data_IF_424646194314
#
_entry.id   IF_424646194314
#
_cell.length_a   1.000
_cell.length_b   1.000
_cell.length_c   1.000
_cell.angle_alpha   90.00
_cell.angle_beta   90.00
_cell.angle_gamma   90.00
#
_symmetry.space_group_name_H-M   'P 1'
#
loop_
_entity.id
_entity.type
_entity.pdbx_description
1 polymer ?
#
# COMPACT_ATOMS: atom_id res chain seq x y z
N UNK A 1 -27.63 22.78 24.13
CA UNK A 1 -26.46 22.41 24.34
C UNK A 1 -26.03 22.76 22.50
N UNK A 2 -24.54 23.68 22.14
CA UNK A 2 -24.36 24.13 21.12
C UNK A 2 -23.32 23.50 20.43
N UNK A 3 -23.18 23.07 19.01
CA UNK A 3 -21.97 22.13 18.26
C UNK A 3 -21.24 23.92 18.19
N UNK A 4 -20.12 23.75 18.39
CA UNK A 4 -18.88 24.79 18.25
C UNK A 4 -18.24 24.00 16.67
N UNK A 5 -17.85 24.62 15.58
CA UNK A 5 -17.36 24.02 14.37
C UNK A 5 -15.82 25.08 14.41
N UNK A 6 -14.65 24.13 14.67
CA UNK A 6 -13.75 24.50 14.23
C UNK A 6 -13.25 24.45 12.54
N UNK A 7 -13.05 25.73 12.09
CA UNK A 7 -12.18 25.99 11.27
C UNK A 7 -11.19 26.70 11.81
N UNK A 8 -9.98 26.76 10.67
CA UNK A 8 -8.27 27.53 11.36
C UNK A 8 -8.83 28.81 11.80
N UNK A 9 -9.83 29.98 11.51
CA UNK A 9 -10.06 30.56 12.72
C UNK A 9 -11.99 31.22 12.27
N UNK A 10 -12.57 30.29 12.50
CA UNK A 10 -14.28 30.77 12.55
C UNK A 10 -14.90 30.96 11.13
N UNK A 11 -14.15 30.84 10.18
CA UNK A 11 -14.54 30.87 8.67
C UNK A 11 -14.35 29.51 7.52
N UNK A 12 -15.00 29.40 7.10
CA UNK A 12 -15.43 27.93 6.52
C UNK A 12 -14.29 27.95 5.16
N UNK A 13 -13.07 27.25 5.23
CA UNK A 13 -11.99 27.68 4.05
C UNK A 13 -12.40 26.92 2.83
N UNK A 14 -13.06 27.36 2.01
CA UNK A 14 -13.90 26.80 0.77
C UNK A 14 -13.16 26.79 -0.46
N UNK A 15 -13.14 24.95 -0.59
CA UNK A 15 -11.58 25.21 -1.92
C UNK A 15 -13.04 24.33 -2.72
N UNK A 16 -13.11 25.48 -4.02
CA UNK A 16 -14.06 24.59 -5.31
C UNK A 16 -15.50 24.49 -4.40
N UNK A 17 -15.85 25.43 -3.57
CA UNK A 17 -17.30 25.69 -3.09
C UNK A 17 -17.23 24.58 -2.24
N UNK A 18 -16.74 23.92 -1.75
CA UNK A 18 -16.41 22.65 -0.59
C UNK A 18 -15.88 23.01 0.17
N UNK A 19 -16.50 22.84 1.61
CA UNK A 19 -16.03 23.19 3.31
C UNK A 19 -16.08 21.99 3.51
N UNK A 20 -14.87 21.23 4.53
CA UNK A 20 -14.40 20.68 5.18
C UNK A 20 -14.60 20.89 7.27
N UNK A 21 -15.14 20.64 7.48
CA UNK A 21 -15.37 20.94 8.94
C UNK A 21 -15.32 19.73 9.86
N UNK A 22 -14.68 20.08 11.27
CA UNK A 22 -14.68 18.87 12.40
C UNK A 22 -16.28 18.99 12.78
N UNK A 23 -16.72 18.68 13.72
CA UNK A 23 -17.57 18.22 14.30
C UNK A 23 -17.33 18.35 15.93
N UNK A 24 -17.50 19.12 16.96
CA UNK A 24 -16.81 19.45 18.11
C UNK A 24 -17.97 18.78 19.35
N UNK A 25 -19.40 18.60 19.00
CA UNK A 25 -20.38 18.62 19.93
C UNK A 25 -21.05 17.53 19.42
N UNK A 26 -21.71 16.84 20.25
CA UNK A 26 -22.95 16.06 19.77
C UNK A 26 -24.43 16.42 19.35
N UNK A 27 -24.74 17.32 19.10
CA UNK A 27 -26.36 18.37 18.89
C UNK A 27 -26.75 17.58 17.78
N UNK A 28 -26.14 17.08 16.94
CA UNK A 28 -26.47 16.11 15.89
C UNK A 28 -26.23 14.79 15.76
N UNK A 29 -26.49 14.38 16.86
CA UNK A 29 -26.59 12.34 17.02
C UNK A 29 -28.04 12.12 16.58
N UNK A 30 -28.18 11.34 16.64
CA UNK A 30 -27.09 10.25 15.85
C UNK A 30 -26.86 10.35 14.47
N UNK A 31 -26.78 11.36 13.61
CA UNK A 31 -27.07 11.26 12.09
C UNK A 31 -24.92 11.75 11.97
N UNK A 32 -24.81 13.05 12.87
CA UNK A 32 -23.26 13.41 12.99
C UNK A 32 -22.91 13.23 14.30
N UNK A 33 -21.57 12.35 14.20
CA UNK A 33 -21.20 12.12 15.95
C UNK A 33 -19.77 12.89 15.98
N UNK A 34 -19.90 13.29 17.25
CA UNK A 34 -18.27 13.99 17.72
C UNK A 34 -17.40 13.68 16.97
N UNK A 35 -16.35 14.45 16.41
CA UNK A 35 -15.33 14.52 16.23
C UNK A 35 -15.41 13.73 14.46
N UNK A 36 -16.69 13.90 13.78
CA UNK A 36 -16.86 13.46 12.43
C UNK A 36 -15.95 14.77 11.69
N UNK A 37 -15.84 14.38 10.56
CA UNK A 37 -15.06 15.52 9.36
C UNK A 37 -16.62 15.49 8.51
N UNK A 38 -16.88 16.22 8.22
CA UNK A 38 -18.24 17.08 7.36
C UNK A 38 -18.01 17.70 6.43
N UNK A 39 -18.44 17.25 4.71
CA UNK A 39 -18.72 18.01 4.14
C UNK A 39 -19.31 19.08 3.74
N UNK A 40 -19.27 20.43 3.56
CA UNK A 40 -20.81 21.38 3.38
C UNK A 40 -20.04 21.89 1.86
N UNK A 41 -21.24 21.60 0.91
CA UNK A 41 -20.95 22.77 -0.12
C UNK A 41 -21.73 23.65 -0.09
N UNK A 42 -21.48 24.81 -0.83
CA UNK A 42 -22.12 26.27 -0.77
C UNK A 42 -23.28 25.84 -2.13
N UNK A 43 -24.56 26.23 -1.10
CA UNK A 43 -25.66 25.84 -2.20
C UNK A 43 -26.46 27.17 -2.83
N UNK A 44 -26.88 27.20 -3.27
CA UNK A 44 -28.48 28.23 -3.31
C UNK A 44 -29.29 27.90 -2.22
N UNK A 45 -29.46 28.75 -1.53
CA UNK A 45 -30.52 28.98 -0.40
C UNK A 45 -32.14 28.48 -0.40
N UNK A 46 -32.10 28.65 -1.56
CA UNK A 46 -33.73 28.68 -2.35
C UNK A 46 -33.82 27.71 -2.38
N UNK A 47 -33.24 26.79 -2.66
CA UNK A 47 -33.03 25.27 -2.75
C UNK A 47 -33.36 24.63 -1.84
N UNK A 48 -33.03 25.26 -0.52
CA UNK A 48 -33.22 24.31 0.85
C UNK A 48 -34.77 24.21 1.36
N UNK A 49 -34.56 23.01 1.93
CA UNK A 49 -36.23 22.55 2.18
C UNK A 49 -36.24 21.94 3.58
N UNK A 50 -37.17 21.69 4.55
CA UNK A 50 -37.64 21.04 5.36
C UNK A 50 -36.64 19.69 5.38
N UNK A 51 -36.08 19.08 6.41
CA UNK A 51 -35.28 17.92 6.53
C UNK A 51 -33.80 18.71 6.29
N UNK A 52 -33.43 19.32 5.19
CA UNK A 52 -31.71 19.43 4.76
C UNK A 52 -31.01 20.01 6.55
N UNK A 53 -29.95 19.26 6.38
CA UNK A 53 -29.22 20.01 6.97
C UNK A 53 -27.71 20.97 6.57
N UNK A 54 -28.06 22.55 7.36
CA UNK A 54 -27.34 23.62 6.83
C UNK A 54 -26.13 23.73 7.81
N UNK A 55 -25.13 24.73 7.77
CA UNK A 55 -24.27 25.06 7.86
C UNK A 55 -23.85 26.85 8.37
N UNK A 56 -24.06 27.75 9.43
CA UNK A 56 -24.26 28.88 9.34
C UNK A 56 -23.63 29.32 10.83
N UNK A 57 -23.51 30.90 10.79
CA UNK A 57 -23.27 31.92 11.84
C UNK A 57 -24.03 31.85 12.64
N UNK A 58 -24.23 31.48 13.67
CA UNK A 58 -24.95 31.63 14.50
C UNK A 58 -25.27 32.90 15.16
N UNK A 59 -26.40 33.90 15.16
CA UNK A 59 -26.34 35.30 16.03
C UNK A 59 -26.78 35.02 17.73
N UNK A 60 -27.03 34.13 18.37
CA UNK A 60 -27.24 33.79 19.28
C UNK A 60 -26.02 34.12 20.07
N UNK A 61 -26.95 34.89 21.47
CA UNK A 61 -25.50 35.49 22.08
C UNK A 61 -24.65 34.74 22.89
N UNK A 62 -25.28 33.56 23.06
CA UNK A 62 -24.12 32.76 23.72
C UNK A 62 -23.05 32.03 22.58
N UNK A 63 -23.28 31.87 21.41
CA UNK A 63 -22.81 31.24 20.18
C UNK A 63 -22.35 32.03 18.91
N UNK A 64 -22.55 34.07 19.35
CA UNK A 64 -22.39 34.46 18.29
C UNK A 64 -21.26 34.76 17.83
N UNK A 65 -21.71 34.40 16.03
CA UNK A 65 -20.02 34.28 14.87
C UNK A 65 -19.69 33.42 15.10
N UNK A 66 -20.09 31.89 16.17
CA UNK A 66 -19.88 30.66 15.71
C UNK A 66 -20.61 29.93 14.46
N UNK A 67 -19.44 28.84 14.00
CA UNK A 67 -20.20 28.04 13.16
C UNK A 67 -21.27 26.66 13.68
N UNK A 68 -22.46 26.97 13.15
CA UNK A 68 -22.91 25.70 13.60
C UNK A 68 -23.71 24.95 12.51
N UNK A 69 -24.10 23.74 13.21
CA UNK A 69 -24.71 22.86 12.25
C UNK A 69 -25.90 22.07 12.56
N UNK A 70 -26.85 22.68 11.66
CA UNK A 70 -28.57 22.32 12.16
C UNK A 70 -29.55 21.45 10.96
N UNK A 71 -30.50 21.16 11.64
CA UNK A 71 -31.53 20.72 10.47
C UNK A 71 -32.32 21.38 9.99
N UNK A 72 -33.05 21.95 9.46
CA UNK A 72 -34.07 23.04 8.88
C UNK A 72 -35.25 22.16 9.16
N UNK A 73 -36.23 22.10 10.50
CA UNK A 73 -37.35 21.72 10.62
C UNK A 73 -38.52 23.07 10.27
N UNK A 74 -38.04 23.86 9.60
CA UNK A 74 -39.24 24.72 8.55
C UNK A 74 -38.61 26.00 8.04
N UNK A 75 -39.21 25.91 6.84
CA UNK A 75 -38.98 27.16 5.90
C UNK A 75 -39.90 28.21 6.68
N UNK A 76 -39.54 29.50 6.42
CA UNK A 76 -40.67 30.48 6.88
C UNK A 76 -40.65 31.42 5.34
N UNK A 77 -42.35 31.85 5.72
CA UNK A 77 -42.54 32.21 4.15
C UNK A 77 -41.59 33.66 4.04
N UNK A 78 -40.58 34.19 4.98
CA UNK A 78 -39.55 35.41 4.77
C UNK A 78 -38.77 34.89 4.01
N UNK A 79 -38.38 33.19 3.77
CA UNK A 79 -37.03 32.73 3.11
C UNK A 79 -36.25 32.70 4.64
N UNK A 80 -36.26 32.80 5.99
CA UNK A 80 -35.66 32.14 7.21
C UNK A 80 -35.94 30.75 7.74
N UNK A 81 -35.02 29.76 8.31
CA UNK A 81 -35.16 28.75 8.54
C UNK A 81 -34.98 28.99 10.02
N UNK A 82 -36.32 27.46 10.42
CA UNK A 82 -35.67 27.22 12.36
C UNK A 82 -34.80 26.03 11.65
N UNK A 83 -33.95 26.20 12.63
CA UNK A 83 -33.29 24.42 12.76
C UNK A 83 -33.02 24.46 14.32
N UNK A 84 -32.67 23.02 13.82
CA UNK A 84 -32.70 22.40 15.39
C UNK A 84 -31.58 20.86 15.49
N UNK A 85 -31.03 20.85 15.87
CA UNK A 85 -29.83 20.26 16.68
C UNK A 85 -30.24 18.44 16.28
N UNK A 86 -30.41 17.39 15.71
CA UNK A 86 -31.12 16.05 16.23
C UNK A 86 -31.10 15.66 17.30
N UNK A 87 -30.29 15.96 18.00
CA UNK A 87 -30.08 15.13 19.61
C UNK A 87 -30.61 16.20 20.98
N UNK A 88 -31.05 17.60 19.72
CA UNK A 88 -31.93 18.86 21.24
C UNK A 88 -33.25 18.40 21.46
N UNK A 89 -33.53 18.34 22.49
CA UNK A 89 -35.12 18.71 22.77
C UNK A 89 -35.93 19.61 21.81
N UNK A 90 -35.22 20.79 22.13
CA UNK A 90 -36.10 21.97 21.49
C UNK A 90 -35.80 22.78 20.50
N UNK A 91 -36.43 23.46 19.64
CA UNK A 91 -35.80 24.52 18.45
C UNK A 91 -35.03 25.42 18.87
N UNK A 92 -33.73 25.80 17.88
CA UNK A 92 -33.35 26.63 18.01
C UNK A 92 -33.85 28.61 18.19
N UNK A 93 -33.81 28.83 19.40
CA UNK A 93 -34.33 30.00 19.84
C UNK A 93 -34.23 31.14 18.56
N UNK A 94 -33.55 31.43 17.38
CA UNK A 94 -33.16 31.88 16.78
C UNK A 94 -33.24 31.47 14.82
N UNK A 95 -34.14 32.32 14.39
CA UNK A 95 -33.93 31.94 13.21
C UNK A 95 -32.81 32.11 11.65
N UNK A 96 -32.53 31.46 11.30
CA UNK A 96 -31.08 31.39 10.55
C UNK A 96 -31.66 32.20 9.52
N UNK A 97 -31.37 33.30 8.74
CA UNK A 97 -31.60 34.10 7.97
C UNK A 97 -30.91 33.30 6.16
N UNK A 98 -30.62 33.96 5.51
CA UNK A 98 -30.19 33.04 3.98
C UNK A 98 -28.37 33.72 4.14
N UNK A 99 -28.23 35.05 4.83
CA UNK A 99 -27.32 35.63 4.26
C UNK A 99 -26.23 34.82 5.44
N UNK A 100 -26.44 34.20 6.29
CA UNK A 100 -26.07 33.48 7.25
C UNK A 100 -25.68 32.17 7.07
N UNK A 101 -25.99 31.65 6.06
CA UNK A 101 -25.79 30.16 5.69
C UNK A 101 -24.33 29.91 4.86
N UNK A 102 -23.45 29.31 5.35
CA UNK A 102 -22.31 28.80 4.65
C UNK A 102 -22.67 27.46 3.69
N UNK A 103 -23.63 27.25 4.21
CA UNK A 103 -23.88 25.82 2.81
C UNK A 103 -24.76 24.25 3.29
N UNK A 104 -24.99 23.24 2.63
CA UNK A 104 -25.19 22.03 2.95
C UNK A 104 -24.75 20.85 3.23
N UNK A 105 -24.92 20.36 4.13
CA UNK A 105 -23.85 19.47 4.49
C UNK A 105 -24.22 18.41 3.24
N UNK A 106 -23.59 17.65 2.58
CA UNK A 106 -23.62 16.72 1.84
C UNK A 106 -23.13 15.39 1.84
N UNK A 107 -22.23 14.97 3.10
CA UNK A 107 -22.09 13.80 3.68
C UNK A 107 -20.71 13.57 4.50
N UNK A 108 -20.18 12.45 4.86
CA UNK A 108 -18.74 12.89 5.58
C UNK A 108 -17.56 12.68 4.72
N UNK A 109 -16.66 13.19 5.35
CA UNK A 109 -15.24 13.42 4.62
C UNK A 109 -14.56 12.16 4.94
N UNK A 110 -15.04 11.08 4.76
CA UNK A 110 -14.55 9.74 5.27
C UNK A 110 -12.61 9.45 4.69
N UNK A 111 -13.04 9.88 3.44
CA UNK A 111 -11.52 10.14 3.07
C UNK A 111 -10.56 11.19 3.77
N UNK A 112 -11.03 11.93 4.69
CA UNK A 112 -9.95 12.89 5.34
C UNK A 112 -9.83 12.44 6.81
N UNK A 113 -10.44 11.54 7.23
CA UNK A 113 -10.84 10.59 8.36
C UNK A 113 -9.59 9.33 8.45
N UNK A 114 -9.48 8.95 7.17
CA UNK A 114 -8.41 8.20 6.64
C UNK A 114 -6.90 8.87 6.49
N UNK A 115 -6.95 9.62 5.98
CA UNK A 115 -5.79 10.66 5.45
C UNK A 115 -4.99 10.99 7.22
N UNK A 116 -5.67 11.72 7.73
CA UNK A 116 -5.78 12.38 9.18
C UNK A 116 -5.11 11.07 10.08
N UNK A 117 -5.68 9.84 9.54
CA UNK A 117 -5.39 8.65 10.58
C UNK A 117 -3.33 7.99 10.22
N UNK A 118 -2.97 9.16 8.75
CA UNK A 118 -1.86 8.61 8.70
C UNK A 118 -1.05 10.08 8.75
N UNK A 119 -1.61 11.24 8.93
CA UNK A 119 -0.67 12.45 9.43
C UNK A 119 -0.11 12.88 10.95
N UNK A 120 -0.19 11.85 11.62
CA UNK A 120 0.61 11.58 12.61
C UNK A 120 1.85 11.59 12.69
N UNK A 121 2.91 12.70 12.75
CA UNK A 121 4.65 12.48 12.23
C UNK A 121 4.94 11.47 12.85
N UNK A 122 4.29 10.91 13.83
CA UNK A 122 5.47 9.28 14.22
C UNK A 122 4.97 8.45 13.84
N UNK A 123 3.93 8.27 13.07
CA UNK A 123 3.70 6.85 12.00
C UNK A 123 4.66 7.40 10.39
N UNK A 124 4.29 8.56 9.92
CA UNK A 124 5.07 8.92 8.57
C UNK A 124 6.22 8.46 9.02
N UNK A 125 7.47 9.21 10.18
CA UNK A 125 8.55 9.00 10.48
C UNK A 125 8.71 7.55 10.32
N UNK A 126 8.08 6.42 10.85
CA UNK A 126 8.15 4.96 10.71
C UNK A 126 8.40 4.48 9.14
N UNK A 127 7.40 4.89 8.14
CA UNK A 127 7.09 4.54 7.03
C UNK A 127 8.55 5.25 6.43
N UNK A 128 9.06 6.30 7.17
CA UNK A 128 9.92 6.53 6.15
C UNK A 128 11.44 6.13 6.66
N UNK A 129 11.58 5.12 7.75
CA UNK A 129 12.71 4.30 8.13
C UNK A 129 12.25 3.33 7.62
N UNK A 130 11.47 2.11 7.67
CA UNK A 130 10.92 0.37 7.00
C UNK A 130 11.06 0.49 5.78
N UNK A 131 10.69 1.71 4.77
CA UNK A 131 10.63 1.15 3.18
C UNK A 131 12.31 1.76 3.00
N UNK A 132 13.17 2.20 3.60
CA UNK A 132 14.49 1.94 3.12
C UNK A 132 15.21 1.12 3.48
N UNK A 133 15.11 0.23 4.51
CA UNK A 133 15.30 -0.78 5.58
C UNK A 133 14.98 -2.14 4.40
N UNK A 134 13.68 -2.43 4.58
CA UNK A 134 13.26 -3.27 3.15
C UNK A 134 13.61 -3.10 1.81
N UNK A 135 13.73 -1.75 1.39
CA UNK A 135 14.50 -1.70 0.07
C UNK A 135 15.93 -2.38 0.05
N UNK A 136 16.48 -1.95 1.28
CA UNK A 136 17.89 -2.62 1.32
C UNK A 136 17.87 -3.76 1.38
N UNK A 137 16.78 -4.65 2.08
CA UNK A 137 16.52 -6.18 2.59
C UNK A 137 16.58 -6.77 1.65
N UNK A 138 15.65 -6.52 0.43
CA UNK A 138 14.92 -7.03 -1.14
C UNK A 138 16.23 -6.68 -1.80
N UNK A 139 17.23 -5.87 -2.16
CA UNK A 139 18.30 -5.92 -3.19
C UNK A 139 19.15 -6.69 -2.38
N UNK A 140 19.71 -6.33 -0.91
CA UNK A 140 20.47 -8.01 -0.50
C UNK A 140 20.53 -9.34 -0.82
N UNK A 141 18.37 -9.72 -0.56
CA UNK A 141 18.36 -11.09 -1.27
C UNK A 141 18.56 -11.23 -2.69
N UNK A 142 18.09 -10.49 -3.62
CA UNK A 142 18.02 -10.67 -5.12
C UNK A 142 19.91 -10.74 -4.93
N UNK A 143 20.58 -10.13 -4.68
CA UNK A 143 22.01 -10.25 -4.74
C UNK A 143 22.48 -11.86 -4.24
N UNK A 144 22.64 -11.89 -3.31
CA UNK A 144 22.49 -13.26 -2.59
C UNK A 144 22.16 -14.55 -3.73
N UNK A 145 20.64 -14.79 -3.70
CA UNK A 145 19.96 -15.25 -4.49
C UNK A 145 20.20 -15.65 -5.97
N UNK A 146 21.19 -14.66 -6.67
CA UNK A 146 22.02 -14.74 -8.07
C UNK A 146 23.52 -15.61 -8.11
N UNK A 147 24.00 -14.98 -6.85
CA UNK A 147 25.34 -15.36 -6.44
C UNK A 147 25.08 -16.83 -6.43
N UNK A 148 24.25 -17.31 -5.79
CA UNK A 148 23.70 -18.76 -5.45
C UNK A 148 23.70 -19.58 -6.64
N UNK A 149 22.76 -18.66 -7.04
CA UNK A 149 22.41 -19.72 -8.67
C UNK A 149 23.82 -19.70 -9.20
N UNK A 150 24.82 -18.73 -9.90
CA UNK A 150 25.99 -18.78 -10.52
C UNK A 150 26.91 -19.78 -9.81
N UNK A 151 27.20 -20.12 -8.67
CA UNK A 151 27.82 -20.80 -7.68
C UNK A 151 27.62 -22.04 -8.14
N UNK A 152 26.41 -22.95 -8.26
CA UNK A 152 25.82 -23.67 -8.55
C UNK A 152 26.00 -24.69 -9.68
N UNK A 153 25.65 -23.21 -10.88
CA UNK A 153 25.95 -22.95 -12.04
C UNK A 153 27.49 -24.11 -12.45
N UNK A 154 28.32 -23.35 -12.06
CA UNK A 154 29.58 -23.11 -12.03
C UNK A 154 30.15 -24.76 -11.96
N UNK A 155 29.89 -24.80 -10.37
CA UNK A 155 30.17 -26.26 -9.99
C UNK A 155 29.51 -27.57 -10.50
N UNK A 156 28.79 -27.31 -11.16
CA UNK A 156 27.82 -28.29 -12.21
C UNK A 156 28.95 -28.31 -13.86
N UNK A 157 29.05 -27.34 -14.15
CA UNK A 157 30.02 -27.39 -15.21
C UNK A 157 31.60 -27.92 -14.86
N UNK A 158 32.14 -27.58 -13.79
CA UNK A 158 33.35 -27.86 -13.30
C UNK A 158 33.02 -29.69 -13.13
N UNK A 159 32.08 -30.24 -12.42
CA UNK A 159 31.54 -31.69 -12.44
C UNK A 159 32.02 -32.43 -13.60
N UNK A 160 31.18 -31.88 -14.61
CA UNK A 160 31.01 -32.24 -16.25
C UNK A 160 32.11 -31.98 -16.99
N UNK A 161 32.65 -31.55 -16.67
CA UNK A 161 33.94 -31.24 -16.97
C UNK A 161 35.29 -32.13 -16.39
N UNK A 162 35.35 -32.73 -15.28
CA UNK A 162 36.23 -33.52 -14.60
C UNK A 162 35.53 -34.74 -15.10
N UNK A 163 33.87 -35.47 -15.18
CA UNK A 163 33.90 -36.80 -15.56
C UNK A 163 33.90 -36.89 -17.26
N UNK A 164 34.05 -35.32 -17.99
CA UNK A 164 34.74 -35.69 -19.39
C UNK A 164 36.42 -36.17 -19.48
N UNK A 165 36.87 -35.33 -18.93
CA UNK A 165 38.31 -35.38 -18.57
C UNK A 165 39.00 -37.10 -17.76
N UNK A 166 38.00 -37.84 -17.16
CA UNK A 166 38.22 -39.30 -16.30
C UNK A 166 37.93 -40.16 -17.70
N UNK A 167 36.62 -39.72 -18.41
CA UNK A 167 36.68 -40.76 -19.43
C UNK A 167 37.41 -40.93 -21.03
N UNK A 168 38.10 -39.93 -20.93
CA UNK A 168 38.69 -39.86 -22.03
C UNK A 168 39.90 -40.25 -21.48
N UNK A 169 40.82 -39.81 -20.18
CA UNK A 169 41.78 -40.47 -19.59
C UNK A 169 41.71 -42.54 -20.16
N UNK A 170 40.33 -42.66 -18.91
CA UNK A 170 40.26 -44.40 -19.08
C UNK A 170 40.11 -44.75 -20.94
N UNK A 171 39.42 -44.10 -21.42
CA UNK A 171 39.21 -44.14 -22.92
C UNK A 171 40.85 -44.59 -23.67
N UNK A 172 41.31 -43.57 -23.38
CA UNK A 172 43.09 -43.70 -23.86
C UNK A 172 43.63 -45.03 -23.77
N UNK A 173 43.84 -45.00 -22.24
CA UNK A 173 44.53 -46.35 -20.90
C UNK A 173 43.91 -47.79 -21.58
N UNK A 174 42.75 -47.74 -22.19
CA UNK A 174 42.26 -49.12 -22.67
C UNK A 174 42.71 -49.24 -23.86
N UNK A 175 42.86 -48.24 -24.89
CA UNK A 175 43.47 -48.67 -26.10
C UNK A 175 45.13 -48.79 -25.99
N UNK A 176 45.67 -48.05 -25.18
CA UNK A 176 47.14 -48.56 -24.74
C UNK A 176 47.21 -49.88 -24.14
N UNK A 177 46.18 -50.43 -23.43
CA UNK A 177 46.06 -51.47 -22.66
C UNK A 177 45.82 -52.70 -24.18
N UNK A 178 44.71 -52.04 -24.82
CA UNK A 178 44.64 -53.31 -25.63
C UNK A 178 45.85 -53.53 -27.19
N UNK A 179 46.50 -52.06 -27.53
CA UNK A 179 47.45 -52.14 -28.09
C UNK A 179 48.60 -53.34 -27.78
N UNK A 180 49.16 -52.92 -26.21
CA UNK A 180 50.25 -53.42 -25.50
C UNK A 180 49.72 -55.03 -25.76
N UNK A 181 48.57 -55.60 -24.92
CA UNK A 181 48.15 -56.82 -25.19
C UNK A 181 48.50 -57.32 -26.76
N UNK A 182 48.19 -56.95 -27.88
CA UNK A 182 47.65 -57.31 -28.90
C UNK A 182 49.41 -57.45 -29.18
N UNK A 183 50.33 -56.79 -29.17
CA UNK A 183 51.76 -56.58 -29.43
C UNK A 183 52.45 -57.84 -28.26
N UNK A 184 52.04 -58.44 -27.59
CA UNK A 184 52.58 -59.53 -26.64
C UNK A 184 52.05 -60.71 -27.29
N UNK A 185 50.59 -60.60 -27.75
CA UNK A 185 50.14 -62.15 -28.59
C UNK A 185 50.83 -62.15 -29.70
N UNK A 186 51.48 -61.32 -30.48
CA UNK A 186 51.76 -61.95 -31.36
C UNK A 186 53.49 -61.73 -31.68
N UNK A 187 54.02 -61.53 -30.66
CA UNK A 187 55.19 -61.87 -30.09
C UNK A 187 55.54 -63.42 -29.50
N UNK A 188 54.62 -63.54 -28.10
CA UNK A 188 54.00 -65.17 -28.01
C UNK A 188 54.31 -66.06 -28.86
N UNK A 189 53.31 -65.25 -29.84
CA UNK A 189 52.73 -66.25 -31.30
C UNK A 189 53.90 -66.84 -32.58
N UNK A 190 54.82 -65.38 -32.28
CA UNK A 190 56.33 -65.39 -33.34
C UNK A 190 57.27 -66.20 -32.51
N UNK A 191 57.27 -66.51 -31.24
CA UNK A 191 58.60 -66.67 -30.56
C UNK A 191 57.78 -68.89 -30.65
N UNK A 192 56.37 -69.23 -30.35
CA UNK A 192 56.30 -70.39 -30.72
C UNK A 192 56.40 -70.98 -31.73
N UNK A 193 55.92 -70.21 -33.29
CA UNK A 193 56.56 -70.72 -34.33
C UNK A 193 58.12 -70.52 -34.72
N UNK A 194 59.22 -70.23 -34.25
CA UNK A 194 60.27 -70.25 -33.90
C UNK A 194 60.80 -71.55 -33.02
N UNK A 195 60.59 -72.33 -32.12
CA UNK A 195 60.66 -73.53 -31.28
C UNK A 195 60.30 -74.50 -31.97
N UNK A 196 59.30 -74.27 -33.18
CA UNK A 196 58.69 -75.75 -34.04
C UNK A 196 59.36 -75.75 -34.74
N UNK A 197 60.47 -74.88 -35.16
CA UNK A 197 61.05 -74.61 -36.59
C UNK A 197 62.93 -75.50 -36.08
N UNK A 198 63.08 -75.06 -34.75
CA UNK A 198 64.31 -75.52 -34.11
C UNK A 198 64.34 -76.78 -33.80
N UNK A 199 63.07 -77.38 -33.63
CA UNK A 199 62.88 -79.06 -33.39
C UNK A 199 62.96 -80.19 -34.88
N UNK A 200 63.04 -79.26 -35.71
CA UNK A 200 62.39 -80.43 -37.17
C UNK A 200 64.32 -80.27 -38.09
N UNK A 201 64.75 -80.24 -37.26
CA UNK A 201 66.41 -80.21 -38.20
C UNK A 201 67.22 -81.10 -37.49
N UNK A 202 67.19 -82.26 -36.29
CA UNK A 202 67.70 -83.09 -35.40
C UNK A 202 67.18 -84.22 -36.19
#
# INVERSE_FOLDING_TARGET
AYVMISAARNKAVSVFGKSVLRVVTGSMEPSIHTGDHILVEKTDTSTLADGDIISFYSEQSDIYGMLVTHRIVKVNDDGTFVTKGDANPVEDSITVRPDQVVGKYIGKARFFIWVSTFADARKLLMIFVIIPIGAVSVYELRTLAKIGIELKKNENDYEELRQKLIREAIEKEKQRLAEENYQAETEVSADESRQDNETKDD
#
